data_IF_795319729827
#
_entry.id   IF_795319729827
#
_cell.length_a   1.000
_cell.length_b   1.000
_cell.length_c   1.000
_cell.angle_alpha   90.00
_cell.angle_beta   90.00
_cell.angle_gamma   90.00
#
_symmetry.space_group_name_H-M   'P 1'
#
loop_
_entity.id
_entity.type
_entity.pdbx_description
1 polymer ?
#
# COMPACT_ATOMS: atom_id res chain seq x y z
N UNK A 1 -30.47 34.19 -0.60
CA UNK A 1 -31.14 33.37 0.51
C UNK A 1 -30.14 32.76 1.12
N UNK A 2 -29.39 32.48 1.94
CA UNK A 2 -28.18 31.94 2.39
C UNK A 2 -28.05 30.00 2.40
N UNK A 3 -27.30 29.75 2.52
CA UNK A 3 -26.83 27.99 1.97
C UNK A 3 -27.49 27.40 3.24
N UNK A 4 -27.20 27.68 4.59
CA UNK A 4 -28.41 27.24 5.53
C UNK A 4 -29.79 27.41 5.26
N UNK A 5 -29.95 28.89 4.77
CA UNK A 5 -31.56 28.52 4.35
C UNK A 5 -31.75 27.77 3.93
N UNK A 6 -31.37 27.44 2.65
CA UNK A 6 -32.32 26.82 1.61
C UNK A 6 -31.89 25.14 2.00
N UNK A 7 -30.83 24.65 2.41
CA UNK A 7 -30.68 23.36 3.27
C UNK A 7 -31.54 23.04 3.88
N UNK A 8 -31.86 24.45 4.93
CA UNK A 8 -33.22 23.74 5.91
C UNK A 8 -34.55 23.65 5.18
N UNK A 9 -34.64 24.94 4.04
CA UNK A 9 -35.73 24.54 3.60
C UNK A 9 -36.56 23.37 3.14
N UNK A 10 -35.02 22.58 2.19
CA UNK A 10 -34.99 21.64 1.81
C UNK A 10 -35.33 20.04 2.99
N UNK A 11 -34.85 20.59 3.73
CA UNK A 11 -35.46 19.27 5.07
C UNK A 11 -36.72 19.83 5.75
N UNK A 12 -37.30 20.52 5.85
CA UNK A 12 -38.42 20.77 6.00
C UNK A 12 -39.73 20.85 4.90
N UNK A 13 -38.84 20.65 3.56
CA UNK A 13 -40.05 20.74 2.43
C UNK A 13 -41.11 19.44 2.62
N UNK A 14 -40.63 18.18 3.42
CA UNK A 14 -41.59 17.18 3.32
C UNK A 14 -42.44 17.23 4.02
N UNK A 15 -42.41 17.84 4.96
CA UNK A 15 -43.26 18.25 6.29
C UNK A 15 -44.43 19.36 5.70
N UNK A 16 -43.38 20.74 4.78
CA UNK A 16 -44.92 21.43 4.47
C UNK A 16 -45.62 20.70 3.59
N UNK A 17 -45.60 20.00 2.70
CA UNK A 17 -45.91 19.26 1.74
C UNK A 17 -47.01 18.14 2.70
N UNK A 18 -46.60 17.70 3.28
CA UNK A 18 -47.95 16.44 4.16
C UNK A 18 -48.87 17.66 5.10
N UNK A 19 -48.03 18.92 5.73
CA UNK A 19 -48.84 19.84 6.05
C UNK A 19 -50.07 20.11 5.73
N UNK A 20 -49.72 20.56 4.19
CA UNK A 20 -50.90 21.36 3.08
C UNK A 20 -50.97 20.41 2.88
N UNK A 21 -51.18 18.77 2.49
CA UNK A 21 -52.45 17.81 2.39
C UNK A 21 -53.44 17.21 3.08
N UNK A 22 -52.49 17.17 4.74
CA UNK A 22 -53.38 17.61 5.97
C UNK A 22 -54.51 18.85 5.76
N UNK A 23 -54.29 19.72 5.68
CA UNK A 23 -55.16 21.10 6.13
C UNK A 23 -55.94 21.10 4.85
N UNK A 24 -55.47 20.88 3.28
CA UNK A 24 -56.33 20.41 2.18
C UNK A 24 -57.61 19.55 2.25
N UNK A 25 -56.80 18.53 2.76
CA UNK A 25 -58.06 16.96 3.32
C UNK A 25 -58.91 16.86 1.83
N UNK A 26 -58.49 17.12 1.04
CA UNK A 26 -59.15 16.89 -0.39
C UNK A 26 -59.53 15.01 -0.92
N UNK A 27 -60.75 15.07 -0.96
CA UNK A 27 -60.75 13.74 -1.39
C UNK A 27 -60.31 13.33 -2.09
N UNK A 28 -59.76 13.81 -3.41
CA UNK A 28 -59.34 13.12 -4.84
C UNK A 28 -57.90 13.04 -4.38
N UNK A 29 -57.11 14.23 -3.25
CA UNK A 29 -56.02 13.60 -2.72
C UNK A 29 -55.58 12.43 -2.18
N UNK A 30 -56.45 12.45 -1.00
CA UNK A 30 -56.67 11.24 -0.26
C UNK A 30 -56.82 10.27 -0.96
N UNK A 31 -57.85 10.09 -1.79
CA UNK A 31 -58.08 8.66 -2.64
C UNK A 31 -56.82 8.24 -3.44
N UNK A 32 -55.85 9.21 -3.57
CA UNK A 32 -54.95 9.04 -4.47
C UNK A 32 -53.85 8.52 -3.33
N UNK A 33 -53.86 8.84 -2.02
CA UNK A 33 -52.47 8.45 -1.31
C UNK A 33 -52.69 7.16 -0.99
N UNK A 34 -54.24 6.89 -0.29
CA UNK A 34 -54.71 5.47 -0.42
C UNK A 34 -54.26 4.75 -1.60
N UNK A 35 -54.77 5.17 -3.09
CA UNK A 35 -54.38 3.96 -3.79
C UNK A 35 -52.88 3.82 -3.62
N UNK A 36 -51.96 4.53 -4.21
CA UNK A 36 -50.65 4.51 -4.30
C UNK A 36 -49.67 3.31 -2.08
N UNK A 37 -50.69 3.70 -1.62
CA UNK A 37 -50.49 2.94 -0.33
C UNK A 37 -50.93 1.50 -0.41
N UNK A 38 -52.08 1.08 -1.22
CA UNK A 38 -52.72 -0.38 -1.55
C UNK A 38 -51.43 -0.65 -2.82
N UNK A 39 -51.30 0.09 -3.88
CA UNK A 39 -50.11 -0.79 -4.61
C UNK A 39 -48.38 -0.76 -3.54
N UNK A 40 -48.09 -0.33 -2.74
CA UNK A 40 -47.12 -0.26 -1.94
C UNK A 40 -47.29 -1.97 -1.59
N UNK A 41 -48.49 -1.63 -0.79
CA UNK A 41 -48.54 -2.93 -0.28
C UNK A 41 -48.47 -4.41 -0.43
N UNK A 42 -49.08 -4.21 -2.03
CA UNK A 42 -49.38 -5.26 -3.17
C UNK A 42 -47.97 -5.24 -3.30
N UNK A 43 -47.18 -4.42 -3.28
CA UNK A 43 -45.83 -4.54 -4.07
C UNK A 43 -44.71 -4.75 -3.58
N UNK A 44 -45.26 -4.53 -1.92
CA UNK A 44 -44.12 -5.32 -0.83
C UNK A 44 -44.04 -6.98 -0.38
N UNK A 45 -45.82 -7.26 -0.91
CA UNK A 45 -46.06 -8.43 -0.80
C UNK A 45 -45.44 -9.61 -1.88
N UNK A 46 -45.73 -8.82 -3.30
CA UNK A 46 -45.12 -9.61 -4.45
C UNK A 46 -43.07 -9.52 -4.15
N UNK A 47 -42.52 -8.61 -3.82
CA UNK A 47 -41.42 -8.14 -3.15
C UNK A 47 -40.99 -9.37 -2.46
N UNK A 48 -41.58 -9.39 -1.71
CA UNK A 48 -41.28 -10.47 -0.22
C UNK A 48 -41.36 -11.96 -0.68
N UNK A 49 -42.18 -12.32 -1.80
CA UNK A 49 -41.80 -13.59 -2.22
C UNK A 49 -40.61 -14.14 -3.42
N UNK A 50 -39.80 -12.70 -3.52
CA UNK A 50 -39.07 -12.94 -4.90
C UNK A 50 -37.44 -13.74 -4.06
N UNK A 51 -37.20 -14.17 -4.69
CA UNK A 51 -35.55 -14.97 -3.72
C UNK A 51 -34.67 -13.74 -4.21
N UNK A 52 -34.32 -13.03 -5.57
CA UNK A 52 -33.20 -12.24 -5.48
C UNK A 52 -32.70 -11.32 -4.63
N UNK A 53 -31.18 -11.28 -4.68
CA UNK A 53 -30.70 -10.65 -3.15
C UNK A 53 -31.13 -9.12 -2.92
N UNK A 54 -31.51 -8.41 -4.62
CA UNK A 54 -31.44 -7.23 -4.77
C UNK A 54 -32.69 -6.89 -4.08
N UNK A 55 -33.61 -7.42 -4.62
CA UNK A 55 -35.29 -7.12 -3.97
C UNK A 55 -35.44 -8.01 -2.21
N UNK A 56 -34.76 -8.38 -2.01
CA UNK A 56 -34.14 -8.66 -0.43
C UNK A 56 -33.82 -7.65 0.36
N UNK A 57 -32.97 -7.29 0.38
CA UNK A 57 -32.19 -6.37 0.87
C UNK A 57 -32.12 -4.90 0.74
N UNK A 58 -32.55 -4.80 -0.80
CA UNK A 58 -32.50 -3.04 -1.23
C UNK A 58 -34.21 -2.73 -1.17
N UNK A 59 -34.74 -3.50 -2.26
CA UNK A 59 -35.80 -2.90 -1.88
C UNK A 59 -37.36 -3.44 -0.85
N UNK A 60 -37.55 -4.65 -0.35
CA UNK A 60 -38.04 -4.83 0.58
C UNK A 60 -38.25 -3.75 1.86
N UNK A 61 -37.07 -4.28 2.08
CA UNK A 61 -36.63 -2.83 3.19
C UNK A 61 -37.32 -1.44 3.69
N UNK A 62 -37.08 -0.92 1.98
CA UNK A 62 -38.01 0.11 1.54
C UNK A 62 -39.47 0.16 1.86
N UNK A 63 -39.93 -0.61 1.25
CA UNK A 63 -41.34 -1.19 1.22
C UNK A 63 -41.79 -1.49 2.95
N UNK A 64 -41.29 -2.45 2.93
CA UNK A 64 -41.41 -2.59 4.42
C UNK A 64 -41.97 -1.58 5.41
N UNK A 65 -40.74 -0.27 5.59
CA UNK A 65 -40.67 0.21 6.08
C UNK A 65 -41.72 1.75 6.04
N UNK A 66 -42.15 1.63 4.54
CA UNK A 66 -43.17 2.50 4.44
C UNK A 66 -44.60 1.66 4.92
N UNK A 67 -44.91 0.66 4.14
CA UNK A 67 -46.20 -0.22 5.00
C UNK A 67 -46.18 -0.20 6.38
N UNK A 68 -45.12 -0.54 7.62
CA UNK A 68 -45.15 -0.05 8.94
C UNK A 68 -45.50 1.44 9.55
N UNK A 69 -45.32 2.63 8.78
CA UNK A 69 -45.28 3.71 8.80
C UNK A 69 -47.06 3.84 8.79
N UNK A 70 -47.14 3.66 7.29
CA UNK A 70 -48.98 3.38 7.11
C UNK A 70 -49.77 2.45 8.44
N UNK A 71 -49.57 1.23 8.70
CA UNK A 71 -49.61 0.65 10.10
C UNK A 71 -50.19 1.38 11.51
N UNK A 72 -48.96 2.61 11.41
CA UNK A 72 -48.72 2.88 12.01
C UNK A 72 -50.12 4.26 12.59
N UNK A 73 -49.91 4.96 11.54
CA UNK A 73 -50.78 6.17 11.33
C UNK A 73 -52.25 5.69 10.75
N UNK A 74 -52.65 4.67 10.88
CA UNK A 74 -54.36 4.08 10.78
C UNK A 74 -54.90 4.03 11.91
N UNK A 75 -53.98 4.62 13.17
CA UNK A 75 -54.60 5.35 14.20
C UNK A 75 -55.04 6.41 14.47
N UNK A 76 -54.94 7.33 13.34
CA UNK A 76 -55.43 8.88 13.00
C UNK A 76 -56.76 8.68 12.73
N UNK A 77 -57.30 9.40 13.94
CA UNK A 77 -59.08 9.77 13.11
C UNK A 77 -59.35 10.60 11.68
N UNK A 78 -58.34 11.28 11.73
CA UNK A 78 -58.55 12.41 10.79
C UNK A 78 -57.98 12.65 9.34
N UNK A 79 -58.67 12.15 8.46
CA UNK A 79 -58.02 11.01 7.25
C UNK A 79 -57.08 11.68 6.44
N UNK A 80 -56.71 13.38 6.13
CA UNK A 80 -56.14 14.75 5.78
C UNK A 80 -54.94 14.26 6.69
N UNK A 81 -55.12 14.64 7.91
CA UNK A 81 -53.70 14.20 8.43
C UNK A 81 -52.68 12.85 8.72
N UNK A 82 -53.73 11.75 8.41
CA UNK A 82 -53.10 10.34 8.01
C UNK A 82 -52.27 10.43 6.73
N UNK A 83 -53.15 10.85 6.17
CA UNK A 83 -52.25 10.61 4.26
C UNK A 83 -51.16 12.01 4.51
N UNK A 84 -51.54 13.23 4.94
CA UNK A 84 -50.44 14.17 4.77
C UNK A 84 -48.66 13.21 5.50
N UNK A 85 -49.28 13.03 6.99
CA UNK A 85 -48.24 12.43 7.55
C UNK A 85 -47.32 11.02 6.89
N UNK A 86 -48.31 10.56 6.16
CA UNK A 86 -47.54 8.94 5.27
C UNK A 86 -46.88 9.65 4.38
N UNK A 87 -47.64 10.60 3.72
CA UNK A 87 -46.66 11.15 2.72
C UNK A 87 -45.22 11.94 3.20
N UNK A 88 -45.34 12.60 3.70
CA UNK A 88 -44.11 13.21 4.86
C UNK A 88 -42.85 12.21 4.75
N UNK A 89 -43.17 11.05 5.79
CA UNK A 89 -42.80 10.32 6.26
C UNK A 89 -42.22 9.34 4.52
N UNK A 90 -42.90 8.87 4.00
CA UNK A 90 -42.72 8.61 2.67
C UNK A 90 -41.22 9.56 1.89
N UNK A 91 -41.84 10.45 1.73
CA UNK A 91 -40.69 11.44 1.43
C UNK A 91 -39.00 11.98 2.15
N UNK A 92 -39.20 11.67 3.15
CA UNK A 92 -38.09 11.30 4.15
C UNK A 92 -37.14 10.24 4.01
N UNK A 93 -38.31 9.09 3.71
CA UNK A 93 -37.88 7.78 3.61
C UNK A 93 -36.73 7.62 2.35
N UNK A 94 -37.76 7.91 1.08
CA UNK A 94 -37.12 8.35 -0.08
C UNK A 94 -35.57 9.00 -0.21
N UNK A 95 -35.57 10.08 0.88
CA UNK A 95 -34.45 11.15 1.06
C UNK A 95 -33.36 10.51 1.33
N UNK A 96 -34.03 9.73 2.88
CA UNK A 96 -32.78 8.95 3.00
C UNK A 96 -32.03 7.77 2.57
N UNK A 97 -33.23 7.22 1.57
CA UNK A 97 -32.26 6.13 0.94
C UNK A 97 -31.52 6.55 -0.39
N UNK A 98 -31.95 7.73 -0.80
CA UNK A 98 -31.00 8.21 -2.05
C UNK A 98 -30.17 8.66 -1.59
N UNK A 99 -30.43 9.33 -0.04
CA UNK A 99 -28.63 9.35 0.63
C UNK A 99 -27.55 8.23 0.89
N UNK A 100 -28.21 7.17 1.26
CA UNK A 100 -27.32 6.12 1.37
C UNK A 100 -26.60 5.66 0.21
N UNK A 101 -27.51 5.20 -0.66
CA UNK A 101 -27.28 5.40 -2.29
C UNK A 101 -26.10 6.55 -2.66
N UNK A 102 -26.35 7.45 -2.65
CA UNK A 102 -25.40 8.40 -3.01
C UNK A 102 -23.80 8.17 -2.20
N UNK A 103 -23.98 7.64 -0.74
CA UNK A 103 -22.55 7.35 -0.02
C UNK A 103 -22.31 6.02 -0.62
N UNK A 104 -23.07 5.55 -0.30
CA UNK A 104 -22.57 3.87 -1.06
C UNK A 104 -21.49 4.34 -2.34
N UNK A 105 -21.71 4.69 -3.48
CA UNK A 105 -21.22 4.84 -4.72
C UNK A 105 -20.24 5.56 -4.72
N UNK A 106 -20.32 6.98 -3.82
CA UNK A 106 -19.27 7.87 -2.84
C UNK A 106 -17.71 6.79 -2.69
N UNK A 107 -18.22 5.82 -1.77
CA UNK A 107 -17.59 5.01 -1.00
C UNK A 107 -16.67 4.18 -1.91
N UNK A 108 -17.39 3.56 -2.88
CA UNK A 108 -16.72 2.80 -3.99
C UNK A 108 -15.48 3.49 -4.99
N UNK A 109 -16.01 4.83 -5.28
CA UNK A 109 -15.30 5.84 -6.40
C UNK A 109 -13.97 6.54 -5.12
N UNK A 110 -14.21 6.36 -4.18
CA UNK A 110 -12.85 6.52 -3.21
C UNK A 110 -12.22 5.15 -3.16
N UNK A 111 -12.38 4.10 -3.29
CA UNK A 111 -11.87 2.86 -2.74
C UNK A 111 -11.25 2.75 -4.49
N UNK A 112 -11.83 3.07 -5.81
CA UNK A 112 -11.45 2.35 -6.72
C UNK A 112 -9.80 3.85 -7.15
N UNK A 113 -9.87 4.61 -6.38
CA UNK A 113 -8.55 6.04 -6.54
C UNK A 113 -8.08 5.47 -5.92
N UNK A 114 -8.15 4.87 -4.38
CA UNK A 114 -7.06 4.19 -3.68
C UNK A 114 -6.04 2.89 -4.33
N UNK A 115 -7.16 2.14 -4.60
CA UNK A 115 -6.89 1.10 -5.57
C UNK A 115 -5.74 1.69 -6.84
N UNK A 116 -6.55 3.08 -7.35
CA UNK A 116 -5.60 3.36 -8.68
C UNK A 116 -4.27 4.13 -7.87
N UNK A 117 -3.73 4.46 -6.90
CA UNK A 117 -2.72 5.22 -6.54
C UNK A 117 -2.15 4.02 -6.38
N UNK A 118 -2.61 3.16 -5.25
CA UNK A 118 -1.63 1.92 -5.14
C UNK A 118 -0.92 0.75 -6.20
N UNK A 119 -1.70 1.01 -6.88
CA UNK A 119 -1.43 0.19 -8.74
C UNK A 119 -0.04 1.38 -9.18
N UNK A 120 -1.05 2.63 -9.10
CA UNK A 120 0.74 3.27 -10.02
C UNK A 120 1.55 3.39 -9.08
N UNK A 121 1.29 3.67 -7.49
CA UNK A 121 2.73 3.54 -6.67
C UNK A 121 3.72 1.97 -6.97
N UNK A 122 2.93 0.83 -6.81
CA UNK A 122 3.29 -0.50 -7.18
C UNK A 122 4.32 -0.53 -8.46
N UNK A 123 3.56 0.04 -9.43
CA UNK A 123 3.94 0.14 -11.08
C UNK A 123 5.58 1.00 -10.61
N UNK A 124 5.19 2.12 -10.17
CA UNK A 124 6.38 2.97 -10.12
C UNK A 124 7.77 2.66 -9.07
N UNK A 125 7.30 1.92 -8.02
CA UNK A 125 8.09 0.88 -7.40
C UNK A 125 8.99 0.00 -7.93
N UNK A 126 8.04 -0.96 -8.77
CA UNK A 126 8.66 -1.77 -9.74
C UNK A 126 9.54 -1.18 -10.68
N UNK A 127 9.19 -0.53 -11.75
CA UNK A 127 10.03 0.53 -12.46
C UNK A 127 10.98 1.45 -11.77
N UNK A 128 11.18 1.63 -10.55
CA UNK A 128 12.33 2.22 -10.19
C UNK A 128 13.30 1.14 -9.72
N UNK A 129 13.16 0.13 -9.70
CA UNK A 129 14.55 -0.60 -9.39
C UNK A 129 15.24 -0.89 -10.22
N UNK A 130 14.65 -0.95 -12.28
CA UNK A 130 15.81 -0.55 -12.54
C UNK A 130 16.19 0.40 -13.05
N UNK A 131 15.43 1.56 -13.17
CA UNK A 131 16.01 2.85 -13.41
C UNK A 131 16.54 3.48 -12.17
N UNK A 132 16.62 3.27 -10.69
CA UNK A 132 17.56 3.18 -9.92
C UNK A 132 18.94 2.53 -10.14
N UNK A 133 18.82 1.32 -10.73
CA UNK A 133 19.92 0.54 -10.99
C UNK A 133 20.90 1.22 -12.30
N UNK A 134 20.16 1.07 -13.16
CA UNK A 134 20.52 2.00 -14.28
C UNK A 134 21.21 3.66 -14.17
N UNK A 135 20.28 4.05 -13.24
CA UNK A 135 20.83 5.74 -12.71
C UNK A 135 22.39 5.61 -12.04
N UNK A 136 22.15 4.54 -11.31
CA UNK A 136 23.79 3.91 -10.28
C UNK A 136 24.75 3.75 -11.38
N UNK A 137 24.32 2.57 -12.72
CA UNK A 137 25.23 2.75 -14.06
C UNK A 137 25.86 3.82 -14.32
N UNK A 138 24.43 4.77 -14.66
CA UNK A 138 25.15 5.97 -15.59
C UNK A 138 25.76 6.99 -14.70
N UNK A 139 25.11 7.15 -13.54
CA UNK A 139 26.01 8.08 -12.87
C UNK A 139 27.30 8.24 -12.38
N UNK A 140 27.46 6.94 -12.84
CA UNK A 140 29.02 6.26 -12.81
C UNK A 140 29.53 6.89 -14.16
N UNK A 141 28.97 7.18 -15.06
CA UNK A 141 29.59 7.58 -16.05
C UNK A 141 29.99 8.69 -16.35
N UNK A 142 29.15 10.05 -15.79
CA UNK A 142 29.09 11.47 -15.99
C UNK A 142 29.87 12.35 -14.70
N UNK A 143 30.18 11.36 -13.86
CA UNK A 143 31.35 12.12 -12.46
C UNK A 143 32.63 11.20 -12.90
N UNK A 144 33.51 11.80 -13.99
CA UNK A 144 35.13 11.81 -13.84
C UNK A 144 35.70 10.36 -13.93
N UNK A 145 35.81 9.94 -14.78
CA UNK A 145 37.18 8.95 -15.17
C UNK A 145 38.51 9.26 -14.10
N UNK A 146 38.46 8.94 -13.13
CA UNK A 146 39.15 8.54 -12.36
C UNK A 146 38.88 7.05 -11.58
N UNK A 147 39.92 6.34 -11.68
CA UNK A 147 40.23 4.76 -11.13
C UNK A 147 39.36 4.39 -9.94
N UNK A 148 38.55 3.48 -10.38
CA UNK A 148 36.94 2.53 -9.65
C UNK A 148 37.78 1.70 -8.88
N UNK A 149 38.26 2.86 -7.28
CA UNK A 149 38.94 2.30 -6.01
C UNK A 149 37.67 2.24 -5.38
N UNK A 150 37.86 0.08 -4.66
CA UNK A 150 37.51 -0.13 -3.71
C UNK A 150 38.18 -0.18 -2.33
N UNK A 151 37.55 -0.10 -1.72
CA UNK A 151 38.74 -0.62 -0.22
C UNK A 151 38.04 -1.10 1.23
N UNK A 152 38.27 -1.87 1.83
CA UNK A 152 38.29 -2.12 3.16
C UNK A 152 38.95 -1.04 4.30
N UNK A 153 37.99 -0.46 4.95
CA UNK A 153 38.53 0.51 6.11
C UNK A 153 38.94 -0.74 7.11
N UNK A 154 40.23 -0.57 7.29
CA UNK A 154 41.00 -1.19 8.25
C UNK A 154 40.76 -1.11 10.15
N UNK A 155 40.10 0.02 10.15
CA UNK A 155 39.65 0.41 11.84
C UNK A 155 37.77 0.26 11.61
N UNK A 156 37.21 0.38 10.64
CA UNK A 156 35.93 0.12 10.62
C UNK A 156 35.09 -1.04 10.41
N UNK A 157 35.98 -1.66 9.31
CA UNK A 157 34.99 -3.05 8.18
C UNK A 157 34.45 -2.20 7.03
N UNK A 158 34.06 -1.13 6.98
CA UNK A 158 33.32 -0.50 6.13
C UNK A 158 33.89 -0.44 5.02
N UNK A 159 33.18 -0.91 3.53
CA UNK A 159 33.54 -1.13 2.46
C UNK A 159 33.51 0.42 1.87
N UNK A 160 34.56 1.09 1.26
CA UNK A 160 34.73 2.61 0.90
C UNK A 160 34.99 2.36 -0.36
N UNK A 161 33.83 3.47 -1.28
CA UNK A 161 34.50 3.84 -2.54
C UNK A 161 34.93 4.96 -2.73
N UNK A 162 36.01 4.76 -3.47
CA UNK A 162 36.54 6.18 -4.38
C UNK A 162 35.95 7.28 -4.52
N UNK A 163 35.64 8.54 -4.70
CA UNK A 163 35.17 9.51 -4.45
C UNK A 163 36.13 10.79 -5.13
N UNK A 164 34.88 11.69 -5.55
CA UNK A 164 35.73 13.30 -6.27
C UNK A 164 37.03 13.43 -4.88
N UNK A 165 36.51 13.58 -3.70
CA UNK A 165 36.87 14.20 -2.53
C UNK A 165 37.61 13.21 -1.56
N UNK A 166 38.14 12.10 -2.01
CA UNK A 166 38.04 10.89 -0.94
C UNK A 166 37.42 9.88 -1.12
N UNK A 167 37.33 8.71 -0.36
CA UNK A 167 36.54 7.56 0.09
C UNK A 167 35.66 7.94 0.73
N UNK A 168 33.94 7.42 0.44
CA UNK A 168 33.32 7.46 0.62
C UNK A 168 32.64 5.75 1.39
N UNK A 169 32.14 5.90 2.51
CA UNK A 169 31.66 4.96 2.94
C UNK A 169 30.30 4.28 2.34
N UNK A 170 30.21 3.11 1.90
CA UNK A 170 29.30 2.29 1.23
C UNK A 170 28.38 1.91 2.92
N UNK A 171 26.96 1.45 2.47
CA UNK A 171 26.11 0.47 3.14
C UNK A 171 26.18 -0.99 3.56
N UNK A 172 27.66 -0.97 3.01
CA UNK A 172 28.18 -2.93 3.43
C UNK A 172 29.63 -2.79 4.49
N UNK A 173 29.33 -3.13 5.30
CA UNK A 173 30.83 -3.84 5.69
C UNK A 173 31.22 -5.35 6.02
N UNK A 174 32.70 -5.66 6.72
CA UNK A 174 32.62 -6.67 7.54
C UNK A 174 32.79 -6.55 8.27
N UNK A 175 32.50 -7.34 9.48
CA UNK A 175 32.59 -7.37 10.73
C UNK A 175 33.85 -7.66 11.36
N UNK A 176 34.60 -7.42 11.82
CA UNK A 176 36.44 -7.51 12.10
C UNK A 176 36.16 -8.50 13.17
N UNK A 177 35.41 -8.64 14.27
CA UNK A 177 35.38 -10.11 15.38
C UNK A 177 34.95 -11.20 14.51
N UNK A 178 33.88 -10.96 13.24
CA UNK A 178 33.25 -12.43 13.06
C UNK A 178 32.86 -12.91 11.87
N UNK A 179 34.10 -11.80 11.19
CA UNK A 179 34.44 -11.84 9.38
C UNK A 179 32.71 -12.05 8.79
N UNK A 180 31.53 -11.78 9.20
CA UNK A 180 30.23 -11.27 8.94
C UNK A 180 29.98 -9.85 8.03
N UNK A 181 29.59 -10.58 6.59
CA UNK A 181 29.74 -9.03 5.64
C UNK A 181 28.36 -8.68 6.01
N UNK A 182 28.00 -7.65 6.83
CA UNK A 182 26.73 -7.05 6.84
C UNK A 182 26.31 -5.95 6.00
N UNK A 183 24.78 -5.48 6.03
CA UNK A 183 24.61 -4.49 5.18
C UNK A 183 23.52 -3.09 5.97
N UNK A 184 23.45 -2.24 5.40
CA UNK A 184 23.49 -0.78 6.25
C UNK A 184 21.20 -1.37 5.84
N UNK A 185 21.04 -1.40 7.33
CA UNK A 185 19.24 -1.31 7.07
C UNK A 185 18.61 -0.10 7.89
N UNK A 186 17.27 0.02 8.20
CA UNK A 186 16.96 1.09 8.55
C UNK A 186 17.07 1.01 10.24
N UNK A 187 17.48 0.01 10.72
CA UNK A 187 17.54 0.34 12.52
C UNK A 187 19.25 -0.11 12.61
N UNK A 188 20.30 -0.40 11.90
CA UNK A 188 21.28 -0.88 11.83
C UNK A 188 22.33 -1.40 11.23
N UNK A 189 23.03 -2.76 11.40
CA UNK A 189 23.19 -3.30 10.28
C UNK A 189 22.95 -4.65 10.73
N UNK A 190 22.83 -5.28 9.39
CA UNK A 190 22.07 -6.57 9.06
C UNK A 190 23.28 -7.55 8.65
N UNK A 191 23.20 -8.44 9.56
CA UNK A 191 24.26 -9.61 9.05
C UNK A 191 23.86 -10.55 7.07
N UNK A 192 24.64 -10.58 6.29
CA UNK A 192 24.54 -11.02 5.31
C UNK A 192 24.65 -12.88 5.58
N UNK A 193 24.22 -13.80 4.60
CA UNK A 193 25.13 -14.97 4.72
C UNK A 193 25.95 -15.09 4.46
N UNK A 194 27.33 -14.44 4.09
CA UNK A 194 28.75 -14.77 3.81
C UNK A 194 29.58 -14.08 4.67
N UNK A 195 30.67 -14.72 5.24
CA UNK A 195 31.63 -14.39 6.09
C UNK A 195 33.07 -14.62 5.73
N UNK A 196 34.02 -14.16 6.30
CA UNK A 196 35.19 -14.32 6.22
C UNK A 196 36.08 -14.95 7.44
N UNK A 197 35.89 -15.84 7.28
CA UNK A 197 36.88 -16.71 8.25
C UNK A 197 37.66 -15.76 8.91
N UNK A 198 38.02 -15.18 10.25
CA UNK A 198 39.04 -14.21 10.78
C UNK A 198 40.13 -15.33 11.40
N UNK A 199 40.32 -16.32 11.31
CA UNK A 199 41.08 -17.44 11.76
C UNK A 199 42.17 -17.80 10.06
N UNK A 200 41.20 -18.33 9.33
CA UNK A 200 41.82 -19.04 7.97
C UNK A 200 41.46 -18.05 6.90
N UNK A 201 40.92 -17.23 6.46
CA UNK A 201 40.67 -16.14 5.77
C UNK A 201 40.17 -16.45 4.46
N UNK A 202 38.91 -17.82 4.46
CA UNK A 202 38.45 -18.96 3.99
C UNK A 202 37.09 -17.59 4.04
N UNK A 203 36.63 -17.39 2.31
CA UNK A 203 35.06 -17.49 2.60
C UNK A 203 34.44 -18.27 3.05
N UNK A 204 33.24 -18.30 3.10
CA UNK A 204 32.09 -19.15 3.89
C UNK A 204 30.50 -18.41 3.57
N UNK A 205 29.96 -19.87 3.05
CA UNK A 205 28.09 -19.09 3.61
C UNK A 205 27.74 -19.90 4.08
N UNK A 206 26.28 -19.11 4.38
CA UNK A 206 25.58 -19.51 5.47
C UNK A 206 25.08 -20.73 5.25
N UNK A 207 25.02 -21.87 5.60
CA UNK A 207 24.22 -23.52 5.42
C UNK A 207 22.93 -23.32 6.69
N UNK A 208 22.47 -25.05 6.58
CA UNK A 208 21.65 -25.66 7.28
C UNK A 208 22.21 -26.03 8.40
N UNK A 209 23.49 -26.40 8.77
CA UNK A 209 24.30 -26.75 9.98
C UNK A 209 25.28 -25.64 10.20
N UNK A 210 25.29 -24.60 10.13
CA UNK A 210 26.31 -23.41 10.19
C UNK A 210 27.10 -23.30 8.87
N UNK A 211 28.08 -22.72 8.47
CA UNK A 211 29.06 -22.00 7.30
C UNK A 211 29.76 -22.70 6.94
N UNK A 212 29.58 -23.03 6.06
CA UNK A 212 30.39 -23.70 4.83
C UNK A 212 31.51 -23.12 3.74
N UNK A 213 32.51 -23.51 3.90
CA UNK A 213 33.72 -22.56 3.34
C UNK A 213 33.68 -23.07 1.96
N UNK A 214 33.68 -21.85 1.09
CA UNK A 214 33.46 -21.61 -0.21
C UNK A 214 35.56 -22.33 -0.84
N UNK A 215 35.13 -22.33 -2.02
CA UNK A 215 36.71 -22.40 -2.83
C UNK A 215 37.46 -21.46 -2.94
N UNK A 216 37.42 -20.38 -1.95
CA UNK A 216 38.15 -18.68 -2.29
C UNK A 216 38.58 -18.60 -0.90
N UNK A 217 39.52 -18.31 -0.22
CA UNK A 217 40.36 -17.27 0.83
C UNK A 217 41.10 -15.90 0.63
N UNK A 218 41.03 -15.71 1.37
CA UNK A 218 42.61 -14.20 1.44
C UNK A 218 43.31 -14.71 2.94
N UNK A 219 44.31 -14.84 1.84
CA UNK A 219 45.64 -14.88 2.50
C UNK A 219 45.87 -13.68 3.69
N UNK A 220 45.59 -13.83 4.55
CA UNK A 220 45.76 -12.92 5.84
C UNK A 220 46.96 -11.93 5.75
N UNK A 221 48.08 -12.59 5.22
CA UNK A 221 49.50 -12.14 5.64
C UNK A 221 49.85 -10.84 4.24
N UNK A 222 49.14 -11.65 3.17
CA UNK A 222 49.76 -10.79 2.13
C UNK A 222 48.70 -9.93 1.18
N UNK A 223 47.41 -10.61 1.97
CA UNK A 223 46.48 -10.36 0.95
C UNK A 223 45.63 -10.62 -0.07
N UNK A 224 46.22 -11.70 -0.51
CA UNK A 224 46.28 -12.05 -2.14
C UNK A 224 44.91 -13.61 -2.27
N UNK A 225 44.40 -13.28 -2.68
CA UNK A 225 43.10 -14.18 -3.05
C UNK A 225 43.58 -15.14 -3.72
N UNK A 226 43.04 -16.53 -3.11
CA UNK A 226 43.52 -17.48 -3.61
C UNK A 226 42.36 -18.50 -3.82
N UNK A 227 41.97 -19.03 -4.66
CA UNK A 227 41.38 -20.23 -5.39
C UNK A 227 41.90 -22.07 -5.33
N UNK A 228 40.30 -22.98 -4.81
CA UNK A 228 41.04 -23.70 -4.48
C UNK A 228 41.19 -24.67 -5.77
N UNK A 229 42.21 -25.64 -5.91
CA UNK A 229 42.83 -26.05 -6.92
C UNK A 229 42.68 -27.56 -6.47
N UNK A 230 42.98 -28.83 -7.40
CA UNK A 230 43.38 -30.09 -7.41
C UNK A 230 44.24 -30.06 -6.25
N UNK A 231 45.47 -29.72 -6.46
CA UNK A 231 46.58 -30.04 -5.46
C UNK A 231 46.66 -28.60 -4.04
N UNK A 232 46.01 -27.95 -4.24
CA UNK A 232 45.92 -26.55 -2.88
C UNK A 232 45.56 -26.04 -3.04
N UNK A 233 45.50 -24.49 -2.80
CA UNK A 233 44.99 -23.20 -2.99
C UNK A 233 45.98 -22.36 -4.02
N UNK A 234 45.84 -22.05 -4.65
CA UNK A 234 46.31 -21.22 -6.17
C UNK A 234 46.13 -19.79 -5.46
N UNK A 235 47.25 -19.36 -5.43
CA UNK A 235 47.12 -17.29 -5.91
C UNK A 235 46.82 -17.05 -7.03
N UNK A 236 45.71 -15.52 -7.16
CA UNK A 236 45.08 -15.38 -8.05
C UNK A 236 45.67 -13.89 -8.55
N UNK A 237 45.22 -13.50 -9.36
CA UNK A 237 45.90 -12.09 -9.79
C UNK A 237 45.56 -10.69 -9.19
N UNK A 238 44.64 -11.13 -8.01
CA UNK A 238 43.65 -10.51 -7.07
C UNK A 238 44.43 -10.16 -5.76
N UNK A 239 44.44 -9.21 -5.23
CA UNK A 239 44.49 -9.34 -3.56
C UNK A 239 43.76 -8.05 -2.83
N UNK A 240 43.84 -8.16 -1.67
CA UNK A 240 42.82 -7.16 -0.85
C UNK A 240 44.45 -6.33 0.00
N UNK A 241 45.19 -5.25 -0.12
CA UNK A 241 46.04 -4.93 0.41
C UNK A 241 45.76 -5.03 2.05
N UNK A 242 46.41 -5.36 2.98
CA UNK A 242 46.06 -5.73 4.54
C UNK A 242 46.34 -4.01 5.34
N UNK A 243 47.36 -3.40 4.32
CA UNK A 243 47.36 -1.69 5.00
C UNK A 243 46.01 -0.96 4.59
N UNK A 244 45.85 -1.08 3.80
CA UNK A 244 44.98 -0.35 3.07
C UNK A 244 43.74 -0.64 3.06
N UNK A 245 43.34 -1.50 2.79
CA UNK A 245 42.40 -1.98 2.58
C UNK A 245 41.78 -2.16 1.00
N UNK A 246 42.78 -1.42 -0.03
CA UNK A 246 42.41 -1.41 -1.05
C UNK A 246 42.34 -2.84 -1.84
N UNK A 247 41.92 -3.31 -3.30
CA UNK A 247 41.80 -3.88 -3.93
C UNK A 247 42.70 -3.76 -5.44
N UNK A 248 43.74 -4.76 -5.76
CA UNK A 248 45.08 -4.53 -6.63
C UNK A 248 44.94 -5.71 -7.45
N UNK A 249 45.36 -5.46 -8.43
CA UNK A 249 45.60 -6.71 -9.48
C UNK A 249 47.03 -6.53 -9.57
N UNK A 250 47.67 -7.97 -10.20
CA UNK A 250 49.02 -8.10 -10.27
C UNK A 250 48.90 -7.51 -11.68
N UNK A 251 50.23 -6.55 -11.99
CA UNK A 251 50.54 -5.84 -12.93
C UNK A 251 51.81 -6.29 -13.28
N UNK A 252 52.21 -5.78 -14.56
CA UNK A 252 53.79 -6.58 -14.91
C UNK A 252 54.99 -6.28 -13.93
N UNK A 253 54.84 -5.19 -13.01
CA UNK A 253 55.78 -4.28 -12.12
C UNK A 253 55.63 -4.69 -10.51
N UNK A 254 54.73 -5.39 -10.48
CA UNK A 254 53.62 -5.80 -8.97
C UNK A 254 52.22 -5.25 -8.93
N UNK A 255 51.86 -5.37 -7.57
CA UNK A 255 50.31 -4.74 -7.84
C UNK A 255 49.84 -3.51 -7.94
N UNK A 256 48.57 -3.40 -9.07
CA UNK A 256 48.47 -2.05 -9.15
C UNK A 256 46.55 -2.20 -8.57
N UNK A 257 46.65 -0.78 -7.45
CA UNK A 257 45.37 -0.41 -7.20
C UNK A 257 43.99 -0.06 -8.78
N UNK A 258 43.49 -1.01 -8.15
CA UNK A 258 41.90 -1.29 -9.58
C UNK A 258 40.34 -0.32 -9.08
#
# INVERSE_FOLDING_TARGET
MNQETINILIWVSPLIVGGIIAAINANSVNDTTEKVEAWTRRTQTNVSTKSSWFYRYIVNPVLWTIVKFSDWTDSFTHRGLKNGVRVAASLYLVAAWCFIFYAALMFIVIVAIVIAILYVGFKVLLDSNEDVRRGYEKGRSIIGSGGSGTRTNPETGIIQEEGLFGYIDTDTRVNQETGVIQKKGLFGWNDTDERIDPESGKIQKEGFLGYNDTDTKVNQETGVIQKKGLLGWNDTDERIDPESGKHQKRGLLGWVDE
#
